data_IF_707295814847
#
_entry.id   IF_707295814847
#
_cell.length_a   1.000
_cell.length_b   1.000
_cell.length_c   1.000
_cell.angle_alpha   90.00
_cell.angle_beta   90.00
_cell.angle_gamma   90.00
#
_symmetry.space_group_name_H-M   'P 1'
#
loop_
_entity.id
_entity.type
_entity.pdbx_description
1 polymer ?
#
# COMPACT_ATOMS: atom_id res chain seq x y z
N UNK A 1 -7.62 -5.51 -8.52
CA UNK A 1 -7.91 -5.81 -7.38
C UNK A 1 -6.75 -6.00 -6.28
N UNK A 2 -7.15 -5.59 -5.19
CA UNK A 2 -5.94 -6.15 -3.96
C UNK A 2 -6.86 -6.75 -3.17
N UNK A 3 -5.87 -7.94 -2.67
CA UNK A 3 -6.60 -8.93 -2.21
C UNK A 3 -5.22 -9.39 -1.14
N UNK A 4 -5.88 -9.20 0.30
CA UNK A 4 -4.92 -9.37 1.28
C UNK A 4 -3.35 -9.23 1.24
N UNK A 5 -3.26 -7.62 0.71
CA UNK A 5 -1.61 -7.54 0.82
C UNK A 5 -1.70 -7.03 2.49
N UNK A 6 -0.20 -7.44 3.20
CA UNK A 6 0.53 -6.65 4.20
C UNK A 6 1.94 -7.32 4.03
N UNK A 7 2.57 -5.72 4.29
CA UNK A 7 3.92 -5.87 4.55
C UNK A 7 4.13 -4.55 5.29
N UNK A 8 5.39 -4.31 6.27
CA UNK A 8 5.57 -3.53 7.10
C UNK A 8 7.12 -2.77 6.30
N UNK A 9 7.07 -1.02 6.34
CA UNK A 9 8.43 -0.85 5.45
C UNK A 9 9.12 0.18 6.81
N UNK A 10 10.64 -0.25 7.63
CA UNK A 10 10.88 0.55 8.71
C UNK A 10 11.75 1.41 7.68
N UNK A 11 12.41 2.37 8.82
CA UNK A 11 12.86 3.84 7.96
C UNK A 11 14.19 3.42 7.71
N UNK A 12 14.80 4.17 6.80
CA UNK A 12 15.72 3.57 6.02
C UNK A 12 15.41 1.91 4.77
N UNK A 13 14.02 1.57 4.64
CA UNK A 13 14.25 0.74 3.63
C UNK A 13 13.74 0.85 2.51
N UNK A 14 14.21 0.44 1.41
CA UNK A 14 13.39 1.29 0.11
C UNK A 14 12.57 -0.28 -0.15
N UNK A 15 11.29 -0.47 -0.74
CA UNK A 15 10.59 -1.71 -1.40
C UNK A 15 10.42 -0.88 -2.51
N UNK A 16 9.98 -1.94 -3.50
CA UNK A 16 9.84 -1.70 -4.84
C UNK A 16 8.30 -2.97 -4.99
N UNK A 17 7.40 -2.28 -5.51
CA UNK A 17 6.29 -2.81 -5.93
C UNK A 17 6.18 -3.24 -7.54
N UNK A 18 6.57 -4.78 -7.73
CA UNK A 18 6.52 -4.83 -9.11
C UNK A 18 5.20 -6.11 -9.21
N UNK A 19 5.10 -5.79 -11.06
CA UNK A 19 4.29 -7.69 -11.11
C UNK A 19 3.27 -6.68 -12.84
N UNK A 20 2.92 -7.55 -13.53
CA UNK A 20 2.16 -6.98 -14.53
C UNK A 20 1.13 -5.90 -14.85
N UNK A 21 1.00 -5.12 -15.59
CA UNK A 21 -0.01 -3.86 -15.80
C UNK A 21 -1.56 -4.14 -14.83
N UNK A 22 -1.65 -3.35 -14.91
CA UNK A 22 -3.60 -3.74 -14.40
C UNK A 22 -3.44 -4.60 -13.05
N UNK A 23 -2.71 -5.05 -12.45
CA UNK A 23 -2.68 -5.90 -10.91
C UNK A 23 -2.81 -5.12 -10.19
N UNK A 24 -3.13 -3.76 -9.23
CA UNK A 24 -3.81 -2.76 -8.71
C UNK A 24 -2.24 -1.99 -8.17
N UNK A 25 -1.16 -2.13 -8.59
CA UNK A 25 0.01 -1.17 -8.19
C UNK A 25 -0.31 0.04 -7.71
N UNK A 26 -1.06 0.43 -9.03
CA UNK A 26 -1.12 2.41 -8.77
C UNK A 26 -2.02 2.42 -7.90
N UNK A 27 -3.48 1.35 -7.59
CA UNK A 27 -4.45 1.50 -6.87
C UNK A 27 -3.70 1.66 -5.03
N UNK A 28 -2.71 0.65 -4.99
CA UNK A 28 -2.15 0.47 -3.81
C UNK A 28 -1.11 1.72 -3.34
N UNK A 29 -0.31 2.51 -4.36
CA UNK A 29 0.06 3.90 -4.36
C UNK A 29 -0.81 4.86 -3.95
N UNK A 30 -2.13 4.38 -4.40
CA UNK A 30 -2.99 5.70 -4.27
C UNK A 30 -3.89 5.55 -2.63
N UNK A 31 -3.62 4.52 -2.28
CA UNK A 31 -4.24 4.12 -0.77
C UNK A 31 -2.99 4.81 0.10
N UNK A 32 -1.62 4.61 -0.28
CA UNK A 32 -0.49 4.69 0.95
C UNK A 32 -0.76 6.09 0.34
N UNK A 33 -0.69 6.95 -0.60
CA UNK A 33 -0.78 8.76 -0.52
C UNK A 33 -2.13 9.24 -0.10
N UNK A 34 -3.64 8.19 0.04
CA UNK A 34 -4.57 8.91 0.96
C UNK A 34 -5.53 8.97 -0.25
N UNK A 35 -5.24 8.86 -1.69
CA UNK A 35 -6.64 9.26 -2.38
C UNK A 35 -8.07 8.32 -2.38
N UNK A 36 -7.91 7.51 -1.55
CA UNK A 36 -8.61 6.41 -1.26
C UNK A 36 -8.56 5.84 0.17
N UNK A 37 -9.72 5.83 0.72
CA UNK A 37 -9.75 4.69 2.20
C UNK A 37 -9.88 3.09 1.57
N UNK A 38 -9.11 2.78 2.55
CA UNK A 38 -9.23 1.10 2.01
C UNK A 38 -10.18 0.64 2.67
N UNK A 39 -11.03 0.05 2.24
CA UNK A 39 -12.33 -0.78 1.95
C UNK A 39 -12.09 -1.72 3.00
N UNK A 40 -11.13 -2.12 3.93
CA UNK A 40 -10.84 -3.79 4.54
C UNK A 40 -9.30 -3.19 5.26
N UNK A 41 -8.62 -3.71 6.78
CA UNK A 41 -7.51 -3.38 6.67
C UNK A 41 -7.04 -2.37 7.31
N UNK A 42 -6.27 -1.72 7.16
CA UNK A 42 -5.83 -0.38 8.08
C UNK A 42 -4.00 -0.06 7.41
N UNK A 43 -3.91 1.15 7.03
CA UNK A 43 -2.81 1.61 6.85
C UNK A 43 -2.31 2.49 7.46
N UNK A 44 -0.66 2.57 8.23
CA UNK A 44 -0.51 3.36 8.90
C UNK A 44 0.79 3.82 8.50
N UNK A 45 0.95 5.31 8.95
CA UNK A 45 2.34 6.03 8.18
C UNK A 45 2.93 6.63 9.21
N UNK A 46 4.32 6.41 10.16
CA UNK A 46 5.13 6.85 10.92
C UNK A 46 3.96 6.42 12.59
N UNK A 47 3.81 5.45 12.67
CA UNK A 47 2.82 4.97 13.25
C UNK A 47 1.10 5.73 13.56
N UNK A 48 0.86 6.93 12.80
CA UNK A 48 -0.29 7.19 12.30
C UNK A 48 -1.11 6.53 11.89
N UNK A 49 -2.32 6.47 11.94
CA UNK A 49 -3.54 5.91 10.97
C UNK A 49 -4.01 6.94 9.98
#
# INVERSE_FOLDING_TARGET
MLLDVSFEVKQGEMIALVGESGRGKSTLLQLLQKFYDPEGGSISIDGLR
#
